data_IF_321874597710
#
_entry.id   IF_321874597710
#
_cell.length_a   1.000
_cell.length_b   1.000
_cell.length_c   1.000
_cell.angle_alpha   90.00
_cell.angle_beta   90.00
_cell.angle_gamma   90.00
#
_symmetry.space_group_name_H-M   'P 1'
#
loop_
_entity.id
_entity.type
_entity.pdbx_description
1 polymer ?
#
# COMPACT_ATOMS: atom_id res chain seq x y z
N UNK A 1 19.13 30.44 32.54
CA UNK A 1 18.57 29.77 31.54
C UNK A 1 19.73 29.60 30.44
N UNK A 2 20.52 28.55 30.41
CA UNK A 2 20.97 27.90 28.75
C UNK A 2 20.26 27.88 27.80
N UNK A 3 20.76 28.89 26.81
CA UNK A 3 19.83 28.76 25.53
C UNK A 3 20.02 27.79 25.01
N UNK A 4 18.87 27.48 23.78
CA UNK A 4 18.59 25.99 23.48
C UNK A 4 19.90 25.53 22.49
N UNK A 5 21.00 26.34 21.77
CA UNK A 5 21.66 26.27 20.83
C UNK A 5 22.76 25.99 22.43
N UNK A 6 23.11 26.43 23.27
CA UNK A 6 24.31 26.29 24.20
C UNK A 6 24.23 24.85 24.79
N UNK A 7 23.16 24.01 24.94
CA UNK A 7 22.44 23.15 25.45
C UNK A 7 22.59 22.12 24.31
N UNK A 8 22.57 22.43 23.27
CA UNK A 8 22.75 21.72 21.66
C UNK A 8 24.20 21.56 21.57
N UNK A 9 25.08 22.39 21.56
CA UNK A 9 26.45 22.41 21.68
C UNK A 9 26.98 21.30 22.92
N UNK A 10 26.38 21.80 23.51
CA UNK A 10 27.15 21.11 24.98
C UNK A 10 27.26 19.72 24.80
N UNK A 11 25.47 18.86 24.77
CA UNK A 11 25.43 17.71 24.45
C UNK A 11 26.30 16.77 23.28
N UNK A 12 26.30 17.68 22.37
CA UNK A 12 26.98 17.15 21.19
C UNK A 12 28.44 16.92 21.31
N UNK A 13 29.11 17.91 22.38
CA UNK A 13 30.96 17.85 22.88
C UNK A 13 30.60 16.29 23.78
N UNK A 14 29.99 16.48 24.42
CA UNK A 14 29.71 15.68 25.87
C UNK A 14 29.96 14.04 25.07
N UNK A 15 28.49 13.87 24.11
CA UNK A 15 28.49 12.67 23.17
C UNK A 15 29.79 12.02 22.62
N UNK A 16 30.38 12.84 21.73
CA UNK A 16 31.58 12.86 21.10
C UNK A 16 32.68 12.15 22.19
N UNK A 17 32.88 12.57 23.34
CA UNK A 17 33.72 12.31 24.50
C UNK A 17 33.13 10.71 25.05
N UNK A 18 32.06 10.75 24.71
CA UNK A 18 31.60 9.52 25.34
C UNK A 18 31.44 8.31 24.54
N UNK A 19 31.19 8.44 22.91
CA UNK A 19 31.44 7.83 21.56
C UNK A 19 33.43 7.30 21.99
N UNK A 20 34.10 8.04 22.30
CA UNK A 20 35.50 7.89 21.87
C UNK A 20 36.16 6.86 23.08
N UNK A 21 35.18 7.30 24.79
CA UNK A 21 35.44 5.69 25.52
C UNK A 21 34.30 4.69 25.45
N UNK A 22 34.02 4.18 24.44
CA UNK A 22 32.87 3.45 24.11
C UNK A 22 31.73 3.34 24.71
N UNK A 23 31.34 4.70 25.60
CA UNK A 23 30.09 4.86 26.79
C UNK A 23 29.11 4.93 25.72
N UNK A 24 28.36 3.88 24.84
CA UNK A 24 27.65 4.25 23.93
C UNK A 24 26.13 4.73 24.55
N UNK A 25 26.00 3.41 25.64
CA UNK A 25 24.47 3.58 26.57
C UNK A 25 24.51 4.57 27.19
N UNK A 26 25.24 5.39 27.43
CA UNK A 26 24.96 6.79 28.28
C UNK A 26 25.66 8.08 27.49
N UNK A 27 25.61 8.19 26.29
CA UNK A 27 25.58 8.43 25.16
C UNK A 27 24.01 8.74 24.90
N UNK A 28 23.50 7.84 24.46
CA UNK A 28 22.05 7.66 24.13
C UNK A 28 20.78 8.27 24.75
N UNK A 29 21.41 7.88 26.46
CA UNK A 29 20.53 8.30 27.31
C UNK A 29 20.81 10.04 27.56
N UNK A 30 21.57 10.17 27.07
CA UNK A 30 22.42 11.84 27.17
C UNK A 30 21.49 12.55 26.23
N UNK A 31 21.49 12.05 24.70
CA UNK A 31 20.76 12.28 23.60
C UNK A 31 19.48 12.64 23.51
N UNK A 32 19.23 11.18 24.15
CA UNK A 32 17.42 11.36 23.90
C UNK A 32 17.24 12.19 24.79
N UNK A 33 17.53 12.26 26.42
CA UNK A 33 16.51 13.27 26.89
C UNK A 33 16.63 14.52 27.02
N UNK A 34 17.93 14.94 26.07
CA UNK A 34 18.43 16.17 25.53
C UNK A 34 17.75 16.32 24.44
N UNK A 35 17.06 15.26 23.58
CA UNK A 35 16.20 15.93 22.43
C UNK A 35 14.85 16.26 23.02
N UNK A 36 13.99 15.90 24.02
CA UNK A 36 13.06 15.13 24.58
C UNK A 36 13.17 16.62 25.36
N UNK A 37 14.49 17.25 26.07
CA UNK A 37 13.76 18.74 26.45
C UNK A 37 14.16 20.03 25.73
N UNK A 38 14.99 20.02 24.37
CA UNK A 38 15.04 20.76 23.20
C UNK A 38 13.70 20.56 22.61
N UNK A 39 12.72 19.95 22.37
CA UNK A 39 11.63 19.45 21.84
C UNK A 39 10.72 20.33 22.62
N UNK A 40 10.64 20.45 24.32
CA UNK A 40 9.81 20.87 24.66
C UNK A 40 9.96 22.59 24.53
N UNK A 41 11.27 22.82 24.19
CA UNK A 41 11.42 24.04 24.44
C UNK A 41 11.27 25.06 22.28
N UNK A 42 10.44 23.98 22.16
CA UNK A 42 10.41 24.12 20.78
C UNK A 42 11.40 24.62 20.18
N UNK A 43 12.29 23.80 20.19
CA UNK A 43 13.84 23.99 18.93
C UNK A 43 13.88 23.02 18.37
N UNK A 44 13.09 22.63 17.44
CA UNK A 44 12.61 21.65 16.68
C UNK A 44 13.87 21.68 15.74
N UNK A 45 14.78 21.62 15.15
CA UNK A 45 15.93 21.63 14.67
C UNK A 45 16.78 20.72 15.38
N UNK A 46 17.30 21.36 16.86
CA UNK A 46 18.54 20.88 17.66
C UNK A 46 18.11 20.07 18.07
N UNK A 47 16.53 19.59 18.64
CA UNK A 47 16.17 18.29 19.04
C UNK A 47 16.42 17.13 18.09
N UNK A 48 15.42 17.54 16.98
CA UNK A 48 15.88 16.91 15.82
C UNK A 48 17.33 16.10 15.49
N UNK A 49 18.19 17.15 15.46
CA UNK A 49 19.51 16.96 15.07
C UNK A 49 20.08 15.99 16.18
N UNK A 50 19.81 15.94 17.55
CA UNK A 50 20.38 14.92 18.47
C UNK A 50 19.33 13.80 18.53
N UNK A 51 18.17 13.78 17.79
CA UNK A 51 17.55 12.29 17.57
C UNK A 51 18.68 11.47 16.43
N UNK A 52 18.83 12.80 15.61
CA UNK A 52 19.58 11.92 14.12
C UNK A 52 20.70 10.91 14.98
N UNK A 53 21.68 11.97 15.96
CA UNK A 53 22.86 11.84 16.32
C UNK A 53 22.49 10.27 17.09
N UNK A 54 21.57 9.92 17.67
CA UNK A 54 21.45 9.35 18.44
C UNK A 54 21.15 7.93 18.07
N UNK A 55 20.70 8.26 16.60
CA UNK A 55 20.46 6.91 16.08
C UNK A 55 22.02 7.20 15.37
N UNK A 56 22.81 7.84 15.07
CA UNK A 56 24.42 7.80 14.35
C UNK A 56 24.89 6.77 15.42
N UNK A 57 24.66 6.78 16.37
CA UNK A 57 25.42 6.22 18.27
C UNK A 57 24.81 4.51 17.96
N UNK A 58 23.49 4.54 17.63
CA UNK A 58 22.97 2.87 17.82
C UNK A 58 23.46 2.39 16.32
N UNK A 59 23.91 3.30 15.01
CA UNK A 59 24.85 2.26 13.79
C UNK A 59 26.06 2.11 14.16
N UNK A 60 26.90 3.15 15.26
CA UNK A 60 28.23 2.69 16.02
C UNK A 60 28.10 1.22 16.76
N UNK A 61 26.86 1.05 17.75
CA UNK A 61 27.19 0.40 18.96
C UNK A 61 26.46 -1.33 18.55
N UNK A 62 25.87 -1.18 16.63
CA UNK A 62 25.64 -1.67 16.06
C UNK A 62 24.00 -2.39 17.32
N UNK A 63 23.47 -1.39 17.34
CA UNK A 63 22.59 -1.51 18.55
C UNK A 63 20.72 -2.23 17.52
N UNK A 64 20.74 -3.70 18.79
CA UNK A 64 19.67 -4.03 18.07
C UNK A 64 18.54 -3.47 17.91
N UNK A 65 16.99 -3.55 16.66
CA UNK A 65 15.76 -3.47 16.75
C UNK A 65 15.00 -3.71 18.06
N UNK A 66 15.43 -3.40 19.41
CA UNK A 66 14.42 -3.94 20.62
C UNK A 66 13.55 -2.88 20.75
N UNK A 67 13.08 -3.30 21.82
CA UNK A 67 11.50 -2.31 22.26
C UNK A 67 12.27 -0.99 22.55
N UNK A 68 13.49 -0.59 23.53
CA UNK A 68 13.83 0.39 24.12
C UNK A 68 14.54 1.34 23.45
N UNK A 69 14.59 0.52 22.44
CA UNK A 69 15.24 1.32 21.20
C UNK A 69 14.50 2.20 20.27
N UNK A 70 13.25 1.27 20.27
CA UNK A 70 11.68 1.65 19.46
C UNK A 70 11.31 2.69 20.42
N UNK A 71 10.98 2.61 21.91
CA UNK A 71 10.49 3.62 22.44
C UNK A 71 11.03 5.32 22.67
N UNK A 72 12.63 5.34 22.75
CA UNK A 72 13.23 6.14 22.35
C UNK A 72 12.90 6.98 21.04
N UNK A 73 12.82 6.23 20.02
CA UNK A 73 12.64 6.94 18.69
C UNK A 73 11.11 7.64 18.89
N UNK A 74 10.20 6.52 19.18
CA UNK A 74 8.78 7.19 19.12
C UNK A 74 8.55 8.07 20.06
N UNK A 75 8.75 8.01 21.30
CA UNK A 75 9.06 9.48 22.37
C UNK A 75 9.59 10.75 21.33
N UNK A 76 10.73 10.65 21.25
CA UNK A 76 11.01 11.72 19.81
C UNK A 76 10.03 12.33 18.67
N UNK A 77 10.00 11.25 17.89
CA UNK A 77 8.64 11.91 16.55
C UNK A 77 7.47 12.20 17.58
N UNK A 78 6.99 11.81 18.56
CA UNK A 78 5.81 12.35 19.04
C UNK A 78 5.54 13.47 19.21
N UNK A 79 7.03 13.89 19.97
CA UNK A 79 7.23 16.09 20.46
C UNK A 79 7.58 16.35 19.62
N UNK A 80 8.05 16.09 18.33
CA UNK A 80 8.79 17.06 17.27
C UNK A 80 7.37 17.42 16.31
N UNK A 81 7.53 18.44 15.75
CA UNK A 81 6.23 18.95 15.08
C UNK A 81 6.58 18.51 13.68
N UNK A 82 5.31 18.37 12.89
CA UNK A 82 5.17 18.09 11.66
C UNK A 82 6.23 18.65 10.48
N UNK A 83 7.46 19.33 10.82
CA UNK A 83 8.51 19.90 9.94
C UNK A 83 9.48 18.77 8.67
N UNK A 84 9.89 19.15 8.57
CA UNK A 84 11.37 19.01 7.61
C UNK A 84 12.21 18.15 8.92
N UNK A 85 12.23 18.87 10.02
CA UNK A 85 13.60 17.98 10.89
C UNK A 85 12.87 17.10 11.27
N UNK A 86 11.42 16.39 11.35
CA UNK A 86 11.01 15.37 11.80
C UNK A 86 10.98 14.54 10.80
N UNK A 87 10.96 14.48 9.71
CA UNK A 87 11.20 13.73 8.57
C UNK A 87 13.11 12.97 8.13
N UNK A 88 13.71 14.11 8.49
CA UNK A 88 14.68 13.81 8.84
C UNK A 88 15.19 12.59 9.60
N UNK A 89 14.19 12.71 11.01
CA UNK A 89 14.56 11.68 12.20
C UNK A 89 13.62 10.28 11.84
N UNK A 90 12.25 10.26 10.55
CA UNK A 90 11.94 9.58 10.39
C UNK A 90 12.67 8.86 9.47
N UNK A 91 13.56 9.30 8.04
CA UNK A 91 14.36 8.53 7.26
C UNK A 91 15.46 8.46 8.05
N UNK A 92 16.13 8.90 8.78
CA UNK A 92 17.75 8.49 10.02
C UNK A 92 16.81 6.78 10.53
N UNK A 93 15.89 7.13 11.23
CA UNK A 93 15.19 6.03 12.06
C UNK A 93 14.91 4.23 10.88
N UNK A 94 14.24 4.68 9.79
CA UNK A 94 13.93 4.07 8.99
C UNK A 94 14.88 3.03 8.36
N UNK A 95 16.05 4.14 7.93
CA UNK A 95 17.65 3.59 7.09
C UNK A 95 17.69 3.04 8.75
N UNK A 96 18.13 3.09 10.05
CA UNK A 96 19.13 2.67 10.83
C UNK A 96 18.23 1.19 11.12
N UNK A 97 16.99 0.98 11.01
CA UNK A 97 15.87 -0.28 11.77
C UNK A 97 16.12 -1.25 10.40
N UNK A 98 16.62 -0.70 8.84
CA UNK A 98 16.59 -1.48 7.51
C UNK A 98 17.84 -2.27 7.71
N UNK A 99 19.01 -1.83 8.21
CA UNK A 99 20.13 -1.96 8.66
C UNK A 99 19.90 -2.62 9.59
N UNK A 100 19.77 -2.71 10.87
CA UNK A 100 19.78 -3.42 11.93
C UNK A 100 18.98 -4.73 12.16
N UNK A 101 17.77 -4.68 11.52
CA UNK A 101 17.29 -5.88 11.54
C UNK A 101 17.67 -6.76 10.39
N UNK A 102 18.20 -5.76 9.17
CA UNK A 102 18.60 -6.76 7.82
C UNK A 102 17.17 -6.77 6.93
N UNK A 103 15.83 -6.72 7.23
CA UNK A 103 14.76 -6.29 6.30
C UNK A 103 14.16 -5.05 5.59
N UNK A 104 14.51 -5.90 4.53
CA UNK A 104 14.33 -4.43 2.92
C UNK A 104 12.95 -3.56 3.86
N UNK A 105 12.22 -3.25 4.12
CA UNK A 105 11.20 -2.74 4.82
C UNK A 105 11.29 -2.04 6.00
N UNK A 106 12.60 -2.45 7.11
CA UNK A 106 12.52 -2.31 8.31
C UNK A 106 11.96 -2.62 9.07
N UNK A 107 11.53 -1.91 10.83
CA UNK A 107 11.03 -2.38 11.27
C UNK A 107 9.91 -2.34 11.16
N UNK A 108 8.52 -3.28 11.45
CA UNK A 108 7.06 -3.13 11.58
C UNK A 108 6.90 -2.04 12.00
N UNK A 109 6.89 -2.25 13.74
CA UNK A 109 6.56 -1.64 14.83
C UNK A 109 6.52 -0.40 14.71
N UNK A 110 8.02 0.08 13.91
CA UNK A 110 8.08 1.58 13.89
C UNK A 110 7.60 1.96 12.44
N UNK A 111 7.59 1.48 11.92
CA UNK A 111 6.95 1.79 10.50
C UNK A 111 5.32 2.05 10.65
N UNK A 112 4.99 1.14 11.71
CA UNK A 112 3.68 1.35 12.03
C UNK A 112 3.49 2.33 13.24
N UNK A 113 3.86 2.90 14.00
CA UNK A 113 3.90 4.09 14.72
C UNK A 113 4.07 4.98 13.45
N UNK A 114 5.04 5.34 12.78
CA UNK A 114 5.28 6.86 11.94
C UNK A 114 3.84 6.66 10.68
N UNK A 115 3.44 5.20 10.34
CA UNK A 115 2.27 5.31 9.10
C UNK A 115 0.95 6.37 10.45
N UNK A 116 0.83 5.11 11.76
CA UNK A 116 -0.40 6.42 12.36
C UNK A 116 -0.16 7.83 12.80
N UNK A 117 1.09 8.11 13.01
CA UNK A 117 1.35 9.44 13.37
C UNK A 117 1.22 10.31 12.05
N UNK A 118 1.64 9.76 10.97
CA UNK A 118 1.07 11.08 9.81
C UNK A 118 -0.13 10.53 9.29
N UNK A 119 -1.04 9.79 9.12
CA UNK A 119 -2.45 9.24 9.60
C UNK A 119 -3.01 10.47 10.29
N UNK A 120 -2.59 10.66 11.40
CA UNK A 120 -3.45 11.52 12.52
C UNK A 120 -3.57 12.84 12.55
N UNK A 121 -2.35 12.91 11.83
CA UNK A 121 -2.23 14.81 11.33
C UNK A 121 -2.73 15.40 9.80
N UNK A 122 -3.49 13.85 9.05
CA UNK A 122 -3.85 14.07 7.41
C UNK A 122 -2.64 13.95 6.63
N UNK A 123 -2.02 13.81 6.85
CA UNK A 123 -1.12 13.32 5.49
C UNK A 123 -0.41 12.04 5.34
N UNK A 124 -1.60 11.58 4.75
CA UNK A 124 -1.98 9.97 4.33
C UNK A 124 -1.48 9.69 3.05
N UNK A 125 -0.62 10.15 2.08
CA UNK A 125 0.11 10.33 1.23
C UNK A 125 1.66 9.63 2.14
N UNK A 126 1.94 10.38 3.16
CA UNK A 126 3.30 9.79 2.97
C UNK A 126 3.29 8.66 4.22
N UNK A 127 1.78 8.44 4.99
CA UNK A 127 0.96 7.66 5.94
C UNK A 127 1.54 5.73 5.28
N UNK A 128 0.88 5.76 4.00
CA UNK A 128 0.69 4.87 3.34
C UNK A 128 1.73 4.03 2.35
N UNK A 129 2.95 4.41 2.42
CA UNK A 129 4.07 3.89 2.17
C UNK A 129 4.50 3.12 3.39
N UNK A 130 4.43 3.68 4.51
CA UNK A 130 4.27 3.37 5.95
C UNK A 130 3.88 1.78 6.05
N UNK A 131 2.07 2.61 6.14
CA UNK A 131 1.06 1.26 6.89
C UNK A 131 1.17 0.25 5.85
N UNK A 132 1.67 0.06 4.44
CA UNK A 132 2.35 -1.02 3.23
C UNK A 132 3.92 -1.78 4.16
N UNK A 133 4.60 -0.72 4.09
CA UNK A 133 5.52 -1.67 4.97
C UNK A 133 5.60 -1.87 6.38
N UNK A 134 3.98 -1.90 7.07
CA UNK A 134 4.26 -2.17 8.32
C UNK A 134 3.77 -3.90 8.55
N UNK A 135 2.96 -3.92 6.95
CA UNK A 135 1.77 -5.16 6.80
C UNK A 135 2.47 -6.23 6.15
N UNK A 136 3.96 -5.97 5.74
CA UNK A 136 4.62 -6.97 4.55
C UNK A 136 5.75 -7.81 5.93
N UNK A 137 5.84 -8.83 5.92
CA UNK A 137 6.51 -9.96 6.64
C UNK A 137 7.60 -10.30 5.80
N UNK A 138 8.80 -9.77 6.54
CA UNK A 138 10.02 -10.57 5.62
C UNK A 138 10.80 -11.82 6.31
N UNK A 139 11.85 -12.56 6.12
CA UNK A 139 12.39 -13.45 6.55
C UNK A 139 13.37 -13.16 7.32
N UNK A 140 13.21 -11.81 8.04
CA UNK A 140 13.81 -11.24 9.37
C UNK A 140 12.79 -10.17 9.87
N UNK A 141 11.57 -10.36 9.66
CA UNK A 141 10.91 -9.39 10.57
C UNK A 141 9.22 -10.44 10.89
N UNK A 142 8.68 -10.37 11.36
CA UNK A 142 7.27 -10.58 11.99
C UNK A 142 5.92 -9.28 11.55
N UNK A 143 4.89 -10.49 11.51
CA UNK A 143 3.44 -9.94 11.28
C UNK A 143 3.31 -9.26 12.61
N UNK A 144 2.90 -7.55 12.38
CA UNK A 144 1.67 -7.30 13.02
C UNK A 144 0.53 -6.88 12.86
N UNK A 145 -0.10 -7.67 13.84
CA UNK A 145 -2.03 -8.17 13.22
C UNK A 145 -2.27 -6.92 13.41
N UNK A 146 -2.25 -5.69 14.04
CA UNK A 146 -2.87 -4.51 13.71
C UNK A 146 -2.63 -3.55 12.99
N UNK A 147 -1.59 -4.12 12.49
CA UNK A 147 -1.30 -3.31 11.13
C UNK A 147 -2.07 -3.33 10.06
N UNK A 148 -2.70 -4.24 9.22
CA UNK A 148 -3.87 -3.89 8.79
C UNK A 148 -4.86 -3.55 8.41
N UNK A 149 -5.62 -3.26 10.07
CA UNK A 149 -6.41 -2.70 10.21
C UNK A 149 -6.26 -1.45 10.79
N UNK A 150 -5.24 -1.15 11.00
CA UNK A 150 -4.83 0.47 10.96
C UNK A 150 -4.57 1.05 9.31
N UNK A 151 -4.28 0.33 8.91
CA UNK A 151 -4.31 0.98 7.46
C UNK A 151 -6.02 1.14 6.82
N UNK A 152 -6.33 0.02 6.80
CA UNK A 152 -8.13 0.16 6.71
C UNK A 152 -8.75 1.38 6.97
N UNK A 153 -8.86 1.26 8.28
CA UNK A 153 -9.44 2.35 9.25
C UNK A 153 -8.60 4.22 8.64
N UNK A 154 -7.34 4.29 8.61
CA UNK A 154 -6.70 5.10 8.16
C UNK A 154 -7.09 5.31 6.47
N UNK A 155 -7.46 4.62 5.13
CA UNK A 155 -7.77 4.76 4.34
C UNK A 155 -9.51 5.15 4.17
N UNK A 156 -10.15 4.50 5.19
CA UNK A 156 -10.96 4.48 5.30
C UNK A 156 -12.43 6.06 5.37
N UNK A 157 -10.97 6.43 6.50
CA UNK A 157 -10.91 8.21 7.20
C UNK A 157 -10.58 8.95 5.75
N UNK A 158 -9.23 8.72 5.30
CA UNK A 158 -8.83 8.89 4.16
C UNK A 158 -10.21 9.56 3.04
N UNK A 159 -10.65 8.68 2.62
CA UNK A 159 -11.96 8.36 1.86
C UNK A 159 -12.87 9.22 2.37
N UNK A 160 -13.04 9.57 3.22
CA UNK A 160 -14.32 10.35 3.61
C UNK A 160 -13.77 11.96 3.92
N UNK A 161 -12.53 12.39 4.15
CA UNK A 161 -11.94 13.49 4.11
C UNK A 161 -11.90 14.08 2.79
N UNK A 162 -11.42 13.25 1.82
CA UNK A 162 -10.72 13.05 0.63
C UNK A 162 -13.18 13.45 -0.18
N UNK A 163 -13.61 12.58 0.29
CA UNK A 163 -14.78 13.06 -0.58
C UNK A 163 -15.55 14.65 0.05
N UNK A 164 -15.36 15.11 1.28
CA UNK A 164 -15.76 16.44 1.76
C UNK A 164 -15.17 17.26 1.26
N UNK A 165 -13.93 16.90 1.24
CA UNK A 165 -12.43 18.19 0.56
C UNK A 165 -13.28 18.31 -0.93
N UNK A 166 -13.42 17.27 -2.08
CA UNK A 166 -14.01 17.54 -3.21
C UNK A 166 -15.35 18.43 -3.42
N UNK A 167 -16.42 17.85 -1.98
CA UNK A 167 -17.67 18.54 -2.36
C UNK A 167 -17.92 20.02 -2.12
N UNK A 168 -16.87 20.04 -1.45
CA UNK A 168 -17.01 21.67 -0.87
C UNK A 168 -15.92 22.39 -2.11
N UNK A 169 -15.75 21.89 -3.34
CA UNK A 169 -15.23 22.99 -4.33
C UNK A 169 -16.67 22.70 -5.31
N UNK A 170 -17.36 21.97 -4.94
CA UNK A 170 -18.44 21.68 -6.13
C UNK A 170 -19.87 22.29 -5.39
N UNK A 171 -20.12 21.90 -3.87
CA UNK A 171 -21.16 23.30 -3.42
C UNK A 171 -22.41 22.28 -3.01
N UNK A 172 -22.50 21.30 -2.89
CA UNK A 172 -23.77 20.42 -1.79
C UNK A 172 -23.18 19.05 -1.09
N UNK A 173 -23.81 18.88 -0.04
CA UNK A 173 -23.56 18.04 0.77
C UNK A 173 -23.65 16.58 0.01
N UNK A 174 -24.78 16.91 -0.62
CA UNK A 174 -24.97 15.11 -0.94
C UNK A 174 -24.21 14.96 -2.37
N UNK A 175 -23.32 15.57 -2.77
CA UNK A 175 -21.92 15.42 -3.47
C UNK A 175 -21.06 14.37 -3.06
N UNK A 176 -20.85 14.43 -1.56
CA UNK A 176 -19.79 14.48 -0.56
C UNK A 176 -19.68 12.53 -0.60
N UNK A 177 -20.98 12.18 -0.31
CA UNK A 177 -21.41 10.88 -0.38
C UNK A 177 -21.55 10.07 -1.59
N UNK A 178 -21.72 10.51 -2.99
CA UNK A 178 -21.94 9.73 -4.21
C UNK A 178 -20.27 10.21 -4.95
N UNK A 179 -19.38 11.17 -4.11
CA UNK A 179 -17.83 11.09 -4.46
C UNK A 179 -17.39 9.66 -3.56
N UNK A 180 -17.89 9.64 -2.38
CA UNK A 180 -17.51 8.35 -1.50
C UNK A 180 -17.60 6.90 -2.14
N UNK A 181 -18.80 7.05 -2.68
CA UNK A 181 -19.31 5.92 -3.39
C UNK A 181 -18.64 5.43 -4.47
N UNK A 182 -18.39 6.06 -5.18
CA UNK A 182 -17.62 6.05 -6.67
C UNK A 182 -15.88 5.65 -6.17
N UNK A 183 -15.57 6.58 -5.57
CA UNK A 183 -13.95 6.42 -5.10
C UNK A 183 -13.46 5.54 -3.66
N UNK A 184 -14.52 4.48 -3.56
CA UNK A 184 -14.54 3.42 -2.28
C UNK A 184 -13.62 2.87 -2.77
N UNK A 185 -13.88 2.28 -4.00
CA UNK A 185 -12.74 1.07 -4.58
C UNK A 185 -11.59 1.18 -4.84
N UNK A 186 -11.35 2.77 -5.17
CA UNK A 186 -9.82 2.95 -5.71
C UNK A 186 -9.39 2.92 -4.53
N UNK A 187 -9.57 3.66 -3.32
CA UNK A 187 -8.62 3.58 -2.02
C UNK A 187 -8.62 2.24 -1.44
N UNK A 188 -9.54 0.95 -1.88
CA UNK A 188 -9.27 -0.26 -1.23
C UNK A 188 -8.10 -0.80 -2.08
N UNK A 189 -7.71 -0.53 -2.71
CA UNK A 189 -7.05 -1.31 -4.17
C UNK A 189 -5.58 -0.41 -4.22
N UNK A 190 -5.73 0.58 -3.63
CA UNK A 190 -4.15 1.64 -3.05
C UNK A 190 -3.53 0.65 -1.83
N UNK A 191 -4.43 -0.01 -1.38
CA UNK A 191 -3.86 -1.12 -0.39
C UNK A 191 -3.86 -2.67 -0.72
N UNK A 192 -5.17 -3.36 -1.45
CA UNK A 192 -4.91 -4.07 -1.54
C UNK A 192 -4.21 -4.92 -2.73
N UNK A 193 -3.79 -4.40 -4.15
CA UNK A 193 -2.95 -4.65 -4.74
C UNK A 193 -1.46 -4.55 -4.65
N UNK A 194 -0.93 -3.54 -3.97
CA UNK A 194 0.74 -3.69 -3.70
C UNK A 194 0.57 -4.61 -1.89
N UNK A 195 -0.35 -4.77 -1.10
CA UNK A 195 -0.33 -6.21 -0.65
C UNK A 195 -0.34 -7.68 -1.00
N UNK A 196 -0.80 -7.70 -1.99
CA UNK A 196 -1.00 -8.75 -3.05
C UNK A 196 0.21 -8.97 -3.72
N UNK A 197 0.70 -8.27 -4.33
CA UNK A 197 1.92 -7.85 -4.90
C UNK A 197 3.28 -8.17 -3.93
N UNK A 198 3.40 -7.89 -2.99
CA UNK A 198 4.39 -8.05 -1.96
C UNK A 198 4.13 -9.63 -1.27
N UNK A 199 3.50 -10.26 -1.61
CA UNK A 199 3.06 -11.86 -0.81
C UNK A 199 1.93 -11.56 0.81
N UNK A 200 1.48 -10.10 0.92
CA UNK A 200 1.11 -9.96 1.69
C UNK A 200 -0.41 -10.26 2.44
N UNK A 201 -1.16 -11.48 1.84
CA UNK A 201 -1.94 -11.95 2.19
C UNK A 201 -3.02 -12.14 2.80
N UNK A 202 -2.32 -12.43 3.90
CA UNK A 202 -3.29 -12.58 5.43
C UNK A 202 -3.30 -10.79 5.98
N UNK A 203 -2.84 -10.26 5.57
CA UNK A 203 -2.50 -8.76 5.57
C UNK A 203 -3.40 -8.01 4.42
N UNK A 204 -3.79 -8.52 3.73
CA UNK A 204 -4.71 -8.09 2.52
C UNK A 204 -6.07 -8.71 3.45
N UNK A 205 -6.45 -9.67 3.68
CA UNK A 205 -7.75 -10.63 3.63
C UNK A 205 -8.38 -9.53 5.11
N UNK A 206 -7.32 -9.11 6.19
CA UNK A 206 -7.25 -8.67 6.94
C UNK A 206 -7.80 -6.74 7.02
N UNK A 207 -7.20 -6.50 5.77
CA UNK A 207 -7.46 -5.33 5.53
C UNK A 207 -8.40 -5.01 4.68
N UNK A 208 -9.08 -5.95 3.78
CA UNK A 208 -10.15 -5.57 3.30
C UNK A 208 -11.55 -6.28 3.98
N UNK A 209 -11.58 -6.91 5.13
CA UNK A 209 -12.37 -6.85 6.11
C UNK A 209 -13.16 -5.80 6.94
N UNK A 210 -11.74 -5.45 7.66
CA UNK A 210 -12.17 -4.14 8.08
C UNK A 210 -12.72 -2.99 7.47
N UNK A 211 -11.93 -2.84 5.91
CA UNK A 211 -12.21 -1.31 4.98
C UNK A 211 -13.51 -1.81 4.63
N UNK A 212 -14.39 -2.71 4.60
CA UNK A 212 -15.64 -3.03 4.05
C UNK A 212 -16.69 -2.72 5.12
N UNK A 213 -16.30 -3.29 5.96
CA UNK A 213 -17.51 -3.22 7.46
C UNK A 213 -17.31 -1.50 7.83
N UNK A 214 -16.53 -0.97 7.75
CA UNK A 214 -15.89 0.48 8.10
C UNK A 214 -17.24 1.35 6.93
N UNK A 215 -16.31 1.13 5.73
CA UNK A 215 -16.89 1.62 4.86
C UNK A 215 -18.48 1.59 4.24
N UNK A 216 -19.09 0.49 4.79
CA UNK A 216 -20.06 -0.08 4.64
C UNK A 216 -21.31 0.06 5.32
N UNK A 217 -20.83 0.42 6.56
CA UNK A 217 -21.37 0.42 7.91
C UNK A 217 -22.21 2.73 7.92
N UNK A 218 -20.66 2.93 7.23
CA UNK A 218 -20.85 3.99 6.98
C UNK A 218 -21.61 4.86 5.88
N UNK A 219 -21.61 4.05 4.80
CA UNK A 219 -22.34 4.38 3.86
C UNK A 219 -23.22 2.98 2.91
N UNK A 220 -24.21 2.95 3.58
CA UNK A 220 -24.95 2.01 3.39
C UNK A 220 -25.76 1.61 2.02
N UNK A 221 -25.35 2.92 1.02
CA UNK A 221 -25.69 3.21 -0.46
C UNK A 221 -24.94 2.88 -1.52
N UNK A 222 -23.54 2.25 -0.52
CA UNK A 222 -22.30 1.44 -1.63
C UNK A 222 -22.87 -0.08 -1.68
N UNK A 223 -23.79 -0.47 -1.13
CA UNK A 223 -24.19 -1.97 -1.37
C UNK A 223 -25.59 -2.04 -2.00
N UNK A 224 -25.84 -3.20 -3.28
CA UNK A 224 -26.97 -3.25 -3.63
C UNK A 224 -28.11 -4.40 -2.34
N UNK A 225 -29.62 -3.90 -3.24
CA UNK A 225 -30.33 -3.95 -2.30
C UNK A 225 -30.63 -5.51 -2.60
N UNK A 226 -29.84 -6.44 -2.23
CA UNK A 226 -29.86 -8.00 -2.34
C UNK A 226 -29.83 -8.83 -0.60
N UNK A 227 -30.61 -9.90 -0.62
CA UNK A 227 -30.61 -10.60 0.66
C UNK A 227 -30.44 -11.65 0.43
N UNK A 228 -29.35 -12.66 1.10
CA UNK A 228 -28.48 -11.82 2.30
C UNK A 228 -27.12 -10.55 1.72
N UNK A 229 -26.67 -9.74 1.99
CA UNK A 229 -25.52 -9.38 1.71
C UNK A 229 -25.01 -8.64 3.00
N UNK A 230 -23.72 -9.81 3.23
CA UNK A 230 -23.12 -10.07 2.32
C UNK A 230 -22.82 -11.63 2.24
N UNK A 231 -22.51 -11.98 1.28
CA UNK A 231 -22.95 -13.59 0.94
C UNK A 231 -21.42 -14.40 0.83
N UNK A 232 -21.40 -15.56 1.29
CA UNK A 232 -20.76 -16.46 1.31
C UNK A 232 -19.72 -16.62 -0.11
N UNK A 233 -18.22 -16.71 -0.05
CA UNK A 233 -17.46 -16.50 -1.63
C UNK A 233 -17.43 -18.01 -2.00
N UNK A 234 -18.04 -17.95 -3.04
CA UNK A 234 -17.86 -19.37 -3.80
C UNK A 234 -16.50 -19.30 -4.63
N UNK A 235 -15.85 -19.55 -4.78
CA UNK A 235 -14.46 -19.63 -5.89
C UNK A 235 -15.07 -20.26 -7.15
N UNK A 236 -14.95 -18.89 -8.48
CA UNK A 236 -15.80 -19.48 -9.69
C UNK A 236 -14.87 -20.63 -10.40
N UNK A 237 -16.05 -21.56 -10.63
CA UNK A 237 -15.00 -22.57 -11.47
C UNK A 237 -14.83 -24.07 -10.49
N UNK A 238 -14.40 -23.96 -9.36
CA UNK A 238 -14.02 -24.77 -8.51
C UNK A 238 -15.14 -25.85 -8.39
N UNK A 239 -14.70 -27.42 -8.33
CA UNK A 239 -15.01 -28.67 -8.58
C UNK A 239 -16.04 -29.01 -7.17
N UNK A 240 -15.50 -28.13 -6.05
CA UNK A 240 -15.80 -28.44 -4.53
C UNK A 240 -17.53 -28.22 -4.43
N UNK A 241 -18.50 -29.21 -3.70
CA UNK A 241 -19.50 -28.50 -3.38
C UNK A 241 -19.67 -27.19 -2.85
N UNK A 242 -20.77 -26.45 -2.71
CA UNK A 242 -20.59 -25.28 -2.37
C UNK A 242 -20.44 -25.48 -0.34
N UNK A 243 -20.88 -26.53 0.25
CA UNK A 243 -20.57 -27.17 1.68
C UNK A 243 -18.83 -27.19 1.90
N UNK A 244 -17.93 -26.49 1.18
CA UNK A 244 -16.80 -26.24 1.63
C UNK A 244 -16.65 -24.95 1.59
N UNK A 245 -17.61 -24.31 2.62
CA UNK A 245 -17.50 -23.00 3.23
C UNK A 245 -16.21 -22.10 3.02
N UNK A 246 -15.52 -21.25 2.10
CA UNK A 246 -14.98 -20.26 3.02
C UNK A 246 -15.09 -19.46 4.08
N UNK A 247 -14.97 -19.28 4.87
CA UNK A 247 -15.36 -18.44 5.91
C UNK A 247 -15.48 -16.82 5.11
N UNK A 248 -14.87 -16.48 4.08
CA UNK A 248 -14.54 -15.58 3.67
C UNK A 248 -16.01 -14.76 2.89
N UNK A 249 -16.40 -13.73 3.76
CA UNK A 249 -17.70 -13.33 2.77
C UNK A 249 -17.43 -12.03 2.33
N UNK A 250 -18.65 -11.61 0.45
CA UNK A 250 -18.53 -10.79 -0.55
C UNK A 250 -19.63 -9.70 -0.25
N UNK A 251 -19.46 -8.59 0.05
CA UNK A 251 -20.47 -7.74 0.11
C UNK A 251 -20.40 -7.40 -1.29
N UNK A 252 -21.92 -7.51 -1.67
CA UNK A 252 -22.08 -7.15 -2.94
C UNK A 252 -22.53 -5.79 -3.07
N UNK A 253 -21.78 -4.80 -3.74
CA UNK A 253 -21.49 -3.41 -4.40
C UNK A 253 -21.48 -2.79 -5.73
N UNK A 254 -22.35 -1.53 -5.70
CA UNK A 254 -22.52 -0.78 -7.50
C UNK A 254 -20.93 -0.21 -7.42
N UNK A 255 -19.72 -0.59 -6.97
CA UNK A 255 -18.71 -0.22 -7.14
C UNK A 255 -17.83 -0.99 -7.53
N UNK A 256 -17.58 -0.66 -8.71
CA UNK A 256 -16.21 -1.96 -9.81
C UNK A 256 -15.53 -2.62 -9.16
N UNK A 257 -14.64 -1.41 -8.84
CA UNK A 257 -12.91 -1.29 -8.08
C UNK A 257 -13.19 -2.01 -6.66
N UNK A 258 -14.20 -1.68 -6.31
CA UNK A 258 -14.15 -2.36 -4.88
C UNK A 258 -14.53 -3.88 -5.03
N UNK A 259 -15.51 -4.52 -5.94
CA UNK A 259 -15.97 -5.74 -6.38
C UNK A 259 -14.53 -6.36 -6.71
N UNK A 260 -13.43 -6.02 -7.68
CA UNK A 260 -12.73 -6.55 -7.82
C UNK A 260 -11.52 -6.58 -6.89
N UNK A 261 -11.79 -5.60 -5.84
CA UNK A 261 -10.87 -5.86 -4.77
C UNK A 261 -11.01 -6.79 -3.91
N UNK A 262 -12.37 -7.18 -3.42
CA UNK A 262 -13.13 -8.28 -3.06
C UNK A 262 -12.33 -9.53 -3.67
N UNK A 263 -12.40 -9.89 -4.90
CA UNK A 263 -12.73 -10.70 -6.01
C UNK A 263 -11.00 -10.95 -5.81
N UNK A 264 -10.42 -10.52 -6.24
CA UNK A 264 -8.55 -10.64 -6.41
C UNK A 264 -8.06 -11.21 -4.66
N UNK A 265 -8.87 -10.28 -3.84
CA UNK A 265 -8.15 -11.03 -2.24
C UNK A 265 -8.20 -12.39 -2.47
N UNK A 266 -9.77 -13.15 -2.98
CA UNK A 266 -10.49 -14.15 -2.35
C UNK A 266 -9.36 -15.49 -3.66
N UNK A 267 -9.49 -14.84 -4.38
CA UNK A 267 -8.56 -15.57 -5.63
C UNK A 267 -7.32 -16.07 -5.51
N UNK A 268 -6.79 -14.70 -4.56
CA UNK A 268 -5.18 -14.89 -4.48
C UNK A 268 -5.22 -15.66 -2.91
N UNK A 269 -6.16 -15.42 -2.12
CA UNK A 269 -5.98 -16.77 -1.13
C UNK A 269 -6.50 -17.82 -1.22
N UNK A 270 -7.44 -18.01 -1.95
CA UNK A 270 -7.19 -19.75 -2.53
C UNK A 270 -6.20 -19.89 -3.40
N UNK A 271 -5.37 -18.98 -4.03
CA UNK A 271 -4.12 -19.50 -4.96
C UNK A 271 -3.07 -20.11 -3.78
N UNK A 272 -2.98 -19.33 -2.41
CA UNK A 272 -1.79 -19.34 -1.79
C UNK A 272 -1.84 -20.51 -0.63
N UNK A 273 -3.13 -21.63 -1.17
CA UNK A 273 -3.05 -22.86 -0.68
C UNK A 273 -2.49 -24.02 -1.74
N UNK A 274 -2.29 -23.57 -2.56
CA UNK A 274 -1.59 -23.84 -3.65
C UNK A 274 -0.16 -23.83 -3.81
N UNK A 275 0.57 -24.24 -4.17
CA UNK A 275 2.51 -24.22 -4.53
C UNK A 275 2.13 -23.39 -6.25
N UNK A 276 2.85 -22.63 -6.34
CA UNK A 276 3.26 -21.51 -7.54
C UNK A 276 3.29 -22.23 -8.68
N UNK A 277 3.42 -23.74 -8.77
CA UNK A 277 3.38 -24.50 -10.00
C UNK A 277 2.57 -25.22 -10.37
N UNK A 278 1.91 -25.51 -9.02
CA UNK A 278 0.56 -26.50 -9.27
C UNK A 278 -0.78 -26.08 -9.02
N UNK A 279 -1.09 -24.19 -9.73
CA UNK A 279 -2.21 -23.42 -9.37
C UNK A 279 -3.52 -24.11 -10.44
N UNK A 280 -4.49 -24.84 -10.01
CA UNK A 280 -5.12 -25.36 -10.68
C UNK A 280 -5.54 -24.56 -11.83
N UNK A 281 -5.98 -25.13 -13.32
CA UNK A 281 -6.43 -24.17 -14.62
C UNK A 281 -7.54 -23.84 -13.88
N UNK A 282 -8.97 -23.80 -13.33
CA UNK A 282 -9.97 -22.96 -13.08
C UNK A 282 -9.61 -22.45 -12.77
N UNK A 283 -8.28 -21.96 -12.01
CA UNK A 283 -8.24 -20.47 -10.85
C UNK A 283 -7.56 -20.35 -11.54
N UNK A 284 -6.50 -19.85 -12.21
CA UNK A 284 -6.07 -19.47 -13.23
C UNK A 284 -7.34 -19.03 -14.35
N UNK A 285 -7.89 -19.56 -14.95
CA UNK A 285 -9.06 -19.23 -15.35
C UNK A 285 -9.68 -18.17 -14.88
N UNK A 286 -10.09 -18.33 -13.79
CA UNK A 286 -10.75 -17.22 -12.90
C UNK A 286 -10.57 -15.86 -13.10
N UNK A 287 -8.88 -16.14 -12.53
CA UNK A 287 -7.88 -14.96 -12.40
C UNK A 287 -8.22 -14.19 -13.76
N UNK A 288 -7.59 -14.67 -14.93
CA UNK A 288 -7.98 -14.04 -16.05
C UNK A 288 -9.29 -13.24 -16.60
N UNK A 289 -9.99 -14.10 -16.60
CA UNK A 289 -11.76 -13.83 -16.55
C UNK A 289 -11.71 -12.60 -15.91
N UNK A 290 -11.43 -12.88 -14.40
CA UNK A 290 -11.53 -11.19 -13.51
C UNK A 290 -11.03 -9.99 -14.23
N UNK A 291 -9.69 -10.24 -14.35
CA UNK A 291 -8.91 -8.91 -14.68
C UNK A 291 -9.20 -8.63 -16.23
N UNK A 292 -9.67 -9.31 -17.14
CA UNK A 292 -10.39 -9.19 -18.48
C UNK A 292 -11.92 -8.29 -18.30
N UNK A 293 -12.29 -9.25 -17.66
CA UNK A 293 -13.79 -7.68 -17.26
C UNK A 293 -13.35 -6.71 -16.56
N UNK A 294 -12.79 -6.66 -15.28
CA UNK A 294 -12.67 -5.33 -14.72
C UNK A 294 -11.60 -4.42 -15.75
N UNK A 295 -11.10 -4.84 -16.40
CA UNK A 295 -10.41 -4.26 -17.56
C UNK A 295 -11.42 -3.38 -17.75
N UNK A 296 -12.34 -3.76 -18.23
CA UNK A 296 -13.50 -2.56 -19.08
C UNK A 296 -14.65 -1.94 -17.91
N UNK A 297 -14.52 -2.75 -16.28
CA UNK A 297 -15.61 -2.06 -15.69
C UNK A 297 -15.17 -1.24 -14.42
N UNK A 298 -13.59 -1.57 -14.48
CA UNK A 298 -13.26 -1.22 -13.36
C UNK A 298 -11.95 0.23 -13.70
N UNK A 299 -12.53 0.86 -13.93
CA UNK A 299 -11.59 2.85 -13.62
C UNK A 299 -9.73 2.47 -13.70
N UNK A 300 -9.91 2.22 -12.25
CA UNK A 300 -8.46 1.93 -11.41
C UNK A 300 -7.54 0.81 -12.40
N UNK A 301 -8.34 0.02 -12.93
CA UNK A 301 -7.64 -1.23 -13.93
C UNK A 301 -6.63 -0.39 -14.90
N UNK A 302 -6.96 0.85 -15.34
CA UNK A 302 -6.54 1.50 -16.72
C UNK A 302 -5.78 2.82 -16.29
N UNK A 303 -6.11 3.36 -15.58
CA UNK A 303 -5.96 4.86 -15.17
C UNK A 303 -5.03 5.24 -14.18
N UNK A 304 -5.07 4.08 -12.86
CA UNK A 304 -3.68 4.02 -12.10
C UNK A 304 -2.35 2.99 -12.65
N UNK A 305 -1.21 3.69 -12.88
CA UNK A 305 -0.06 2.99 -13.51
C UNK A 305 0.25 2.01 -12.55
N UNK A 306 0.34 2.65 -10.84
CA UNK A 306 1.13 1.73 -9.79
C UNK A 306 -0.09 0.11 -10.29
N UNK A 307 -1.87 0.75 -9.83
CA UNK A 307 -2.15 -1.00 -10.07
C UNK A 307 -1.99 -1.55 -11.20
N UNK A 308 -2.10 -0.68 -12.53
CA UNK A 308 -2.26 -1.74 -13.84
C UNK A 308 -0.96 -2.04 -13.95
N UNK A 309 0.55 -1.77 -13.45
CA UNK A 309 1.38 -2.45 -13.27
C UNK A 309 1.81 -3.40 -12.12
N UNK A 310 1.10 -3.75 -11.04
CA UNK A 310 1.47 -4.81 -10.35
C UNK A 310 0.43 -6.19 -10.83
N UNK A 311 -0.69 -5.75 -11.62
CA UNK A 311 -1.72 -6.94 -12.14
C UNK A 311 -0.49 -7.99 -12.71
N UNK A 312 0.16 -7.95 -13.47
CA UNK A 312 0.55 -9.26 -14.48
C UNK A 312 1.82 -9.89 -13.31
N UNK A 313 2.22 -8.92 -12.51
CA UNK A 313 2.94 -9.39 -11.07
C UNK A 313 2.71 -10.26 -10.45
N UNK A 314 1.23 -9.95 -10.20
CA UNK A 314 0.32 -10.78 -8.98
C UNK A 314 -0.46 -11.99 -9.83
N UNK A 315 -0.44 -11.86 -11.52
CA UNK A 315 -0.63 -12.81 -12.03
C UNK A 315 0.54 -14.00 -12.61
N UNK A 316 1.63 -13.91 -12.11
CA UNK A 316 2.42 -14.39 -12.31
C UNK A 316 3.25 -14.56 -11.08
N UNK A 317 2.65 -14.25 -10.25
CA UNK A 317 3.32 -14.98 -8.05
C UNK A 317 2.45 -15.80 -8.17
N UNK A 318 0.69 -15.54 -8.14
CA UNK A 318 0.10 -16.39 -7.69
C UNK A 318 -0.59 -17.33 -8.57
N UNK A 319 -0.71 -16.99 -9.77
CA UNK A 319 -1.01 -17.81 -10.85
C UNK A 319 -0.69 -18.42 -11.96
N UNK A 320 0.95 -18.02 -11.82
CA UNK A 320 1.91 -18.92 -12.80
C UNK A 320 1.72 -18.48 -14.14
N UNK A 321 1.08 -17.27 -14.69
CA UNK A 321 0.96 -16.66 -15.79
C UNK A 321 2.24 -16.44 -16.20
N UNK A 322 2.51 -16.12 -17.45
CA UNK A 322 3.62 -15.84 -17.97
C UNK A 322 3.19 -14.36 -18.37
N UNK A 323 4.05 -13.66 -17.93
CA UNK A 323 3.93 -12.04 -18.20
C UNK A 323 4.16 -11.54 -19.35
N UNK A 324 3.42 -10.69 -20.50
CA UNK A 324 3.19 -10.48 -21.65
C UNK A 324 4.60 -9.97 -22.17
N UNK A 325 5.28 -10.11 -22.54
CA UNK A 325 6.51 -10.04 -23.22
C UNK A 325 6.21 -8.21 -23.92
N UNK A 326 6.82 -7.37 -23.38
CA UNK A 326 6.98 -5.99 -23.49
C UNK A 326 6.64 -6.02 -24.72
N UNK A 327 5.49 -5.14 -25.55
CA UNK A 327 5.64 -4.74 -26.81
C UNK A 327 6.59 -3.56 -26.98
N UNK A 328 7.27 -3.04 -26.27
CA UNK A 328 8.14 -2.19 -26.08
C UNK A 328 9.62 -2.15 -27.09
N UNK A 329 9.62 -3.43 -27.72
CA UNK A 329 11.11 -3.31 -28.27
C UNK A 329 10.94 -4.14 -29.55
N UNK A 330 9.18 -3.44 -30.48
CA UNK A 330 9.62 -3.71 -31.83
C UNK A 330 9.88 -3.04 -32.70
N UNK A 331 10.23 -1.60 -32.25
CA UNK A 331 11.13 -0.88 -32.76
C UNK A 331 11.98 -0.93 -32.86
N UNK A 332 13.11 -1.50 -31.62
CA UNK A 332 14.34 -2.13 -31.78
C UNK A 332 14.62 -3.52 -32.66
N UNK A 333 13.76 -4.21 -32.21
CA UNK A 333 13.80 -5.50 -33.27
C UNK A 333 13.55 -5.40 -34.93
N UNK A 334 12.94 -4.52 -35.07
CA UNK A 334 12.54 -3.88 -36.95
C UNK A 334 13.70 -3.29 -36.77
N UNK A 335 14.39 -2.26 -36.39
CA UNK A 335 15.67 -1.91 -36.80
C UNK A 335 16.64 -2.52 -36.89
N UNK A 336 16.87 -3.55 -36.28
CA UNK A 336 17.89 -4.55 -36.09
C UNK A 336 17.62 -5.37 -36.86
N UNK A 337 16.10 -6.17 -37.26
CA UNK A 337 15.81 -6.62 -38.59
C UNK A 337 16.40 -5.84 -39.52
N UNK A 338 16.20 -4.37 -39.90
CA UNK A 338 16.63 -3.91 -41.14
C UNK A 338 17.79 -3.22 -41.62
N UNK A 339 18.89 -3.69 -40.31
CA UNK A 339 20.21 -2.88 -39.95
C UNK A 339 21.02 -4.08 -40.00
N UNK A 340 20.73 -5.61 -39.49
CA UNK A 340 21.50 -6.85 -39.21
C UNK A 340 21.30 -8.36 -39.99
N UNK A 341 21.99 -8.74 -41.35
CA UNK A 341 21.97 -9.93 -41.55
C UNK A 341 22.43 -11.26 -40.77
N UNK A 342 22.21 -12.40 -41.29
CA UNK A 342 22.00 -13.39 -40.75
C UNK A 342 22.98 -13.74 -39.28
N UNK A 343 22.74 -13.71 -38.34
CA UNK A 343 23.46 -13.99 -37.03
C UNK A 343 23.81 -15.49 -37.32
N UNK A 344 24.78 -16.61 -37.59
CA UNK A 344 24.69 -17.60 -37.44
C UNK A 344 25.46 -17.93 -35.74
N UNK A 345 25.16 -19.21 -35.71
CA UNK A 345 25.31 -20.05 -34.05
C UNK A 345 26.55 -19.38 -33.65
N UNK A 346 26.52 -18.98 -32.29
CA UNK A 346 27.86 -18.86 -31.15
C UNK A 346 27.36 -18.98 -29.81
N UNK A 347 28.23 -19.67 -29.11
CA UNK A 347 28.15 -19.69 -27.92
C UNK A 347 28.45 -18.94 -27.05
N UNK A 348 27.87 -18.77 -25.70
CA UNK A 348 28.38 -17.69 -24.56
C UNK A 348 27.56 -17.58 -23.24
N UNK A 349 26.62 -18.71 -22.75
CA UNK A 349 25.95 -18.59 -21.54
C UNK A 349 26.87 -18.02 -20.65
N UNK A 350 26.97 -16.47 -20.21
CA UNK A 350 27.43 -16.17 -19.56
C UNK A 350 26.36 -15.86 -18.63
N UNK A 351 26.75 -16.87 -17.15
CA UNK A 351 25.79 -16.40 -16.16
C UNK A 351 25.47 -15.35 -15.42
N UNK A 352 25.04 -14.36 -15.69
CA UNK A 352 23.96 -13.59 -14.82
C UNK A 352 24.19 -13.12 -13.58
N UNK A 353 25.18 -13.54 -12.88
CA UNK A 353 24.37 -13.48 -11.44
C UNK A 353 23.10 -12.03 -11.09
N UNK A 354 22.04 -12.49 -10.80
CA UNK A 354 21.01 -11.69 -10.77
C UNK A 354 21.79 -10.95 -8.76
N UNK A 355 22.24 -10.07 -8.64
CA UNK A 355 22.10 -9.34 -7.43
C UNK A 355 20.88 -8.82 -6.93
N UNK A 356 20.25 -10.05 -6.16
CA UNK A 356 19.12 -9.22 -5.60
C UNK A 356 19.54 -8.06 -5.01
N UNK A 357 18.65 -6.96 -5.41
CA UNK A 357 18.20 -5.69 -5.23
C UNK A 357 16.92 -5.58 -4.96
N UNK A 358 16.90 -5.68 -3.44
CA UNK A 358 15.43 -5.65 -3.18
C UNK A 358 14.47 -4.50 -3.67
N UNK A 359 13.60 -5.75 -4.04
CA UNK A 359 12.14 -5.45 -4.91
C UNK A 359 11.67 -4.04 -4.01
N UNK A 360 11.66 -2.79 -4.70
CA UNK A 360 11.09 -1.79 -3.59
C UNK A 360 9.54 -2.22 -3.93
N UNK A 361 9.23 -2.22 -2.45
CA UNK A 361 7.84 -1.84 -2.48
C UNK A 361 7.56 -0.81 -2.93
N UNK A 362 6.54 -0.68 -3.79
CA UNK A 362 6.15 0.37 -4.83
C UNK A 362 4.70 0.14 -4.07
N UNK A 363 4.47 1.58 -3.36
CA UNK A 363 2.84 2.12 -2.99
C UNK A 363 1.97 2.65 -4.03
N UNK A 364 0.64 3.08 -3.65
CA UNK A 364 0.40 3.81 -5.23
C UNK A 364 0.89 5.33 -5.43
N UNK A 365 1.46 6.04 -6.04
CA UNK A 365 1.61 6.92 -6.04
C UNK A 365 1.47 8.24 -5.87
N UNK A 366 0.15 8.52 -6.01
CA UNK A 366 -0.29 9.54 -5.15
C UNK A 366 -2.24 8.81 -5.23
N UNK A 367 -2.84 9.89 -4.51
CA UNK A 367 -4.12 9.64 -4.18
C UNK A 367 -5.08 9.21 -5.59
N UNK A 368 -5.94 8.90 -5.76
CA UNK A 368 -6.92 8.94 -6.74
C UNK A 368 -7.42 10.51 -6.88
N UNK A 369 -7.21 10.84 -8.41
CA UNK A 369 -7.95 12.31 -9.02
C UNK A 369 -9.62 11.79 -8.36
N UNK A 370 -10.73 12.28 -8.50
CA UNK A 370 -11.77 11.84 -8.41
C UNK A 370 -12.15 11.93 -9.75
N UNK A 371 -12.95 10.72 -9.99
CA UNK A 371 -13.39 10.41 -11.62
C UNK A 371 -15.02 11.20 -11.17
N UNK A 372 -14.83 12.07 -12.57
CA UNK A 372 -15.48 13.80 -12.65
C UNK A 372 -14.79 14.77 -11.70
N UNK A 373 -14.23 15.30 -12.58
CA UNK A 373 -14.09 16.93 -13.26
C UNK A 373 -13.98 17.08 -14.90
N UNK A 374 -14.69 16.76 -16.08
CA UNK A 374 -14.27 17.47 -16.63
C UNK A 374 -13.32 18.86 -16.57
N UNK A 375 -12.21 19.00 -16.97
CA UNK A 375 -11.78 20.06 -17.80
C UNK A 375 -12.92 21.07 -18.80
N UNK A 376 -12.49 22.02 -18.29
CA UNK A 376 -13.62 22.95 -19.51
C UNK A 376 -12.79 23.49 -20.65
N UNK A 377 -12.71 21.74 -21.38
CA UNK A 377 -12.47 22.34 -22.42
C UNK A 377 -13.61 22.54 -23.72
N UNK A 378 -13.40 23.79 -24.18
CA UNK A 378 -14.48 24.43 -24.96
C UNK A 378 -14.08 23.45 -25.98
N UNK A 379 -15.10 22.70 -26.60
CA UNK A 379 -15.47 22.18 -27.96
C UNK A 379 -16.42 21.70 -27.98
N UNK A 380 -17.31 22.56 -28.45
CA UNK A 380 -18.74 22.36 -29.28
C UNK A 380 -18.19 21.02 -29.78
N UNK A 381 -19.36 20.03 -29.88
CA UNK A 381 -19.51 18.46 -30.70
C UNK A 381 -20.14 18.10 -29.86
N UNK A 382 -21.79 17.92 -30.09
CA UNK A 382 -22.72 16.85 -29.86
C UNK A 382 -22.45 15.26 -30.27
N UNK A 383 -22.45 14.75 -29.01
CA UNK A 383 -22.85 12.98 -29.47
C UNK A 383 -23.63 12.24 -27.78
N UNK A 384 -24.83 12.43 -28.42
CA UNK A 384 -25.61 11.34 -26.81
C UNK A 384 -25.10 9.98 -27.22
N UNK A 385 -24.77 9.73 -26.03
CA UNK A 385 -24.67 8.16 -25.52
C UNK A 385 -25.59 8.64 -24.10
N UNK A 386 -27.20 7.63 -24.60
CA UNK A 386 -27.96 7.12 -23.69
C UNK A 386 -27.36 6.40 -22.56
N UNK A 387 -27.18 7.09 -21.01
CA UNK A 387 -27.27 5.83 -19.78
C UNK A 387 -28.16 5.01 -19.87
N UNK A 388 -27.96 4.15 -19.84
CA UNK A 388 -28.62 2.45 -19.99
C UNK A 388 -29.31 2.56 -18.28
N UNK A 389 -30.55 2.22 -18.32
CA UNK A 389 -31.44 2.58 -17.00
C UNK A 389 -30.28 0.84 -16.17
N UNK A 390 -30.43 1.58 -14.68
CA UNK A 390 -29.78 0.81 -13.72
C UNK A 390 -30.57 -0.83 -13.83
N UNK A 391 -31.79 -1.20 -14.19
CA UNK A 391 -32.44 -2.31 -13.71
C UNK A 391 -31.64 -3.48 -15.16
N UNK A 392 -31.37 -2.80 -15.80
CA UNK A 392 -30.42 -3.94 -17.00
C UNK A 392 -29.46 -4.25 -16.02
N UNK A 393 -28.05 -3.37 -15.29
CA UNK A 393 -26.83 -3.98 -14.99
C UNK A 393 -27.15 -5.02 -13.58
N UNK A 394 -28.87 -5.04 -13.16
CA UNK A 394 -28.85 -6.17 -11.80
C UNK A 394 -29.32 -7.62 -12.58
N UNK A 395 -29.56 -7.40 -13.95
CA UNK A 395 -30.16 -8.71 -14.32
C UNK A 395 -29.16 -9.17 -14.97
N UNK A 396 -27.86 -8.50 -15.41
CA UNK A 396 -27.18 -8.99 -16.15
C UNK A 396 -26.02 -9.86 -14.80
N UNK A 397 -25.84 -8.95 -13.94
CA UNK A 397 -25.17 -9.27 -12.55
C UNK A 397 -25.90 -10.43 -11.96
N UNK A 398 -26.76 -11.10 -11.87
CA UNK A 398 -28.15 -11.96 -11.87
C UNK A 398 -28.00 -12.98 -13.22
N UNK A 399 -27.83 -12.87 -14.09
CA UNK A 399 -27.30 -14.18 -15.29
C UNK A 399 -26.29 -14.33 -15.50
N UNK A 400 -25.10 -13.72 -14.70
CA UNK A 400 -23.60 -14.20 -14.93
C UNK A 400 -23.70 -15.28 -13.97
N UNK A 401 -24.31 -15.02 -12.30
CA UNK A 401 -24.48 -16.15 -11.73
C UNK A 401 -24.96 -17.59 -12.17
N UNK A 402 -25.79 -17.33 -12.99
CA UNK A 402 -26.64 -18.68 -13.70
C UNK A 402 -25.52 -19.19 -15.04
N UNK A 403 -24.79 -18.46 -15.80
CA UNK A 403 -23.81 -18.82 -17.25
C UNK A 403 -22.70 -19.44 -16.44
N UNK A 404 -22.53 -19.70 -15.20
CA UNK A 404 -21.07 -20.26 -14.64
C UNK A 404 -21.09 -22.53 -14.45
N UNK A 405 -22.56 -22.16 -15.22
CA UNK A 405 -22.98 -24.25 -14.57
C UNK A 405 -22.63 -24.96 -15.91
#
# INVERSE_FOLDING_TARGET
MSTGYELHQKLRTKTVRQVKKKQYDEAISTLHQGALDLLSQSEQGSGCDLAVYMIDVYGIKDQPVDSEARDRITDILAKAAPDFWRKKVVDAAVKWSIKASGASTGDPLLRLFVAKLYAKEGDYEHAEAHFLASCVETDKTYAVESAPKAYAQAMAEWLAKFAKQASEQEGEKGEADAIQRIEAGRFALRATVPLLANHAVKQALAFQQVYLTTVTASLKSLLLPVTPNPRPYVPPGSPATPASTTELQLYLTANADLNFSQMAVALVSESAKHSPQRVPDWLRNAWINLVRQYEREAPALTQEDGIRAAIPQIGADWFGLQQPRNQGNMLSDMIASLFGGPSGAGAGGAAAEKKDQPAQIKGAEAPPKPLSAPAAETTAGAAQRQAAPAAAVAEDLLSIHASFN
#
